data_IF_095340486192
#
_entry.id   IF_095340486192
#
_cell.length_a   1.000
_cell.length_b   1.000
_cell.length_c   1.000
_cell.angle_alpha   90.00
_cell.angle_beta   90.00
_cell.angle_gamma   90.00
#
_symmetry.space_group_name_H-M   'P 1'
#
loop_
_entity.id
_entity.type
_entity.pdbx_description
1 polymer ?
#
# COMPACT_ATOMS: atom_id res chain seq x y z
N UNK A 1 -0.18 15.79 1.09
CA UNK A 1 -1.30 14.81 0.93
C UNK A 1 -1.66 15.45 2.61
N UNK A 2 -1.21 16.13 3.29
CA UNK A 2 -0.93 16.65 4.52
C UNK A 2 -2.15 16.63 5.41
N UNK A 3 -3.50 17.56 4.90
CA UNK A 3 -4.91 17.60 5.36
C UNK A 3 -5.97 16.07 5.15
N UNK A 4 -5.23 15.43 4.17
CA UNK A 4 -6.19 14.33 4.36
C UNK A 4 -5.37 12.72 5.30
N UNK A 5 -4.05 12.90 5.20
CA UNK A 5 -3.84 12.41 6.38
C UNK A 5 -3.75 12.54 7.62
N UNK A 6 -4.12 14.21 8.28
CA UNK A 6 -4.45 14.27 9.69
C UNK A 6 -6.16 13.72 10.39
N UNK A 7 -6.91 12.98 9.34
CA UNK A 7 -8.34 13.45 9.23
C UNK A 7 -8.33 11.76 10.63
N UNK A 8 -8.81 12.17 11.49
CA UNK A 8 -8.94 11.05 12.97
C UNK A 8 -9.45 10.36 12.91
N UNK A 9 -10.40 9.95 11.85
CA UNK A 9 -10.98 8.71 12.11
C UNK A 9 -11.38 8.12 10.64
N UNK A 10 -10.36 8.59 9.47
CA UNK A 10 -10.30 8.30 8.19
C UNK A 10 -10.08 6.52 8.35
N UNK A 11 -10.58 5.87 7.99
CA UNK A 11 -10.44 4.64 7.84
C UNK A 11 -10.39 4.27 6.54
N UNK A 12 -11.03 4.33 5.24
CA UNK A 12 -10.88 4.39 3.90
C UNK A 12 -10.32 5.27 2.91
N UNK A 13 -9.41 5.18 2.36
CA UNK A 13 -8.55 6.09 1.23
C UNK A 13 -8.78 5.33 -0.36
N UNK A 14 -9.19 6.06 -1.22
CA UNK A 14 -9.43 5.68 -2.49
C UNK A 14 -8.66 6.85 -3.27
N UNK A 15 -7.40 6.46 -3.77
CA UNK A 15 -6.51 7.66 -4.59
C UNK A 15 -6.39 6.82 -6.43
N UNK A 16 -7.57 8.09 -7.21
CA UNK A 16 -7.23 7.63 -8.32
C UNK A 16 -6.71 8.71 -9.17
N UNK A 17 -6.31 8.16 -10.00
CA UNK A 17 -6.21 9.22 -11.44
C UNK A 17 -4.74 10.05 -10.75
N UNK A 18 -4.49 11.42 -11.29
CA UNK A 18 -3.52 12.44 -10.31
C UNK A 18 -3.82 13.06 -9.21
N UNK A 19 -3.85 11.77 -7.92
CA UNK A 19 -4.22 12.14 -6.58
C UNK A 19 -3.31 12.74 -6.48
N UNK A 20 -1.49 12.28 -6.69
CA UNK A 20 -0.61 12.65 -6.43
C UNK A 20 0.02 14.02 -7.13
N UNK A 21 0.72 15.06 -6.33
CA UNK A 21 1.24 16.14 -7.22
C UNK A 21 2.64 15.17 -7.42
N UNK A 22 3.25 14.77 -8.34
CA UNK A 22 4.76 14.31 -9.32
C UNK A 22 4.83 12.91 -9.02
N UNK A 23 5.30 12.40 -9.05
CA UNK A 23 5.57 11.08 -8.60
C UNK A 23 6.00 10.26 -7.63
N UNK A 24 6.43 11.09 -7.17
CA UNK A 24 7.00 10.44 -5.36
C UNK A 24 5.62 10.92 -4.34
N UNK A 25 5.44 9.59 -3.99
CA UNK A 25 5.01 9.79 -2.72
C UNK A 25 5.37 8.84 -1.04
N UNK A 26 5.65 10.22 -0.66
CA UNK A 26 6.76 10.11 1.09
C UNK A 26 5.36 10.39 1.86
N UNK A 27 5.13 9.39 2.32
CA UNK A 27 3.84 9.99 3.99
C UNK A 27 4.75 10.14 5.23
N UNK A 28 4.05 11.18 5.81
CA UNK A 28 4.63 11.82 7.01
C UNK A 28 4.05 10.52 8.22
N UNK A 29 4.98 10.86 9.67
CA UNK A 29 4.78 10.09 10.16
C UNK A 29 3.63 10.48 11.23
N UNK A 30 2.72 9.85 11.30
CA UNK A 30 1.94 10.34 12.49
C UNK A 30 0.29 10.40 11.43
N UNK A 31 0.46 10.32 10.55
CA UNK A 31 -0.44 10.74 9.26
C UNK A 31 -1.03 9.50 9.73
N UNK A 32 -2.68 9.15 8.84
CA UNK A 32 -3.59 8.19 8.71
C UNK A 32 -3.64 7.28 9.84
N UNK A 33 -3.94 7.80 11.06
CA UNK A 33 -3.78 7.06 12.57
C UNK A 33 -5.05 6.02 12.83
N UNK A 34 -5.88 5.76 11.43
CA UNK A 34 -6.84 4.67 11.79
C UNK A 34 -6.97 4.17 10.49
N UNK A 35 -6.36 4.10 9.53
CA UNK A 35 -6.18 3.67 7.79
C UNK A 35 -6.62 2.53 8.20
N UNK A 36 -7.77 1.89 7.42
CA UNK A 36 -7.26 0.26 7.61
C UNK A 36 -7.13 0.14 6.00
N UNK A 37 -8.21 0.13 4.95
CA UNK A 37 -7.96 0.16 3.17
C UNK A 37 -7.64 1.90 2.56
N UNK A 38 -6.44 0.88 1.87
CA UNK A 38 -5.70 2.11 0.90
C UNK A 38 -5.73 1.19 -0.36
N UNK A 39 -6.38 1.84 -1.47
CA UNK A 39 -6.48 1.86 -2.81
C UNK A 39 -5.71 2.74 -3.82
N UNK A 40 -4.97 2.48 -4.43
CA UNK A 40 -4.55 3.09 -5.50
C UNK A 40 -4.71 2.67 -6.78
N UNK A 41 -5.45 3.80 -7.78
CA UNK A 41 -5.73 3.17 -8.81
C UNK A 41 -5.13 4.68 -10.07
N UNK A 42 -4.70 3.78 -10.95
CA UNK A 42 -4.29 4.45 -12.33
C UNK A 42 -3.49 5.78 -12.40
N UNK A 43 -2.54 5.67 -11.09
CA UNK A 43 -2.03 7.27 -10.59
C UNK A 43 -0.58 6.87 -11.25
N UNK A 44 -0.37 8.43 -11.16
CA UNK A 44 1.39 8.62 -11.92
C UNK A 44 2.38 8.57 -10.94
N UNK A 45 2.14 7.37 -10.11
CA UNK A 45 3.15 7.22 -9.04
C UNK A 45 3.92 6.32 -9.28
N UNK A 46 5.54 6.38 -9.09
CA UNK A 46 6.36 6.17 -9.59
C UNK A 46 7.35 5.36 -7.82
N UNK A 47 7.23 6.63 -7.27
CA UNK A 47 8.31 5.97 -6.08
C UNK A 47 7.04 5.99 -5.21
N UNK A 48 6.84 4.66 -3.95
CA UNK A 48 6.07 5.36 -2.83
C UNK A 48 6.93 4.95 -2.01
N UNK A 49 7.14 5.98 -0.26
CA UNK A 49 8.51 5.43 0.25
C UNK A 49 7.68 5.20 1.77
N UNK A 50 7.11 4.42 1.97
CA UNK A 50 6.08 3.84 3.29
C UNK A 50 7.04 3.07 3.78
N UNK A 51 6.56 3.03 5.29
CA UNK A 51 7.55 2.24 6.34
C UNK A 51 6.00 2.06 6.82
N UNK A 52 5.89 1.13 8.09
CA UNK A 52 4.85 0.45 8.86
C UNK A 52 4.46 2.26 9.75
N UNK A 53 5.48 2.88 10.50
CA UNK A 53 5.11 3.55 11.23
C UNK A 53 4.19 4.83 10.25
N UNK A 54 3.81 4.49 8.99
CA UNK A 54 3.17 5.71 8.09
C UNK A 54 1.41 4.99 7.77
N UNK A 55 1.40 3.61 8.50
CA UNK A 55 0.18 3.25 8.34
C UNK A 55 -0.16 2.12 9.48
N UNK A 56 -0.26 2.59 10.34
CA UNK A 56 0.13 1.55 11.66
C UNK A 56 -1.21 0.71 11.97
N UNK A 57 -2.34 0.91 11.42
CA UNK A 57 -4.00 -0.17 11.41
C UNK A 57 -4.16 -0.85 9.90
N UNK A 58 -3.41 -0.10 9.01
CA UNK A 58 -3.64 -0.45 7.50
C UNK A 58 -4.20 -2.09 7.39
N UNK A 59 -4.93 -2.81 6.76
CA UNK A 59 -5.84 -3.55 6.92
C UNK A 59 -5.53 -4.61 5.44
N UNK A 60 -5.72 -3.51 5.04
CA UNK A 60 -5.94 -4.16 3.51
C UNK A 60 -5.29 -2.61 2.25
N UNK A 61 -4.51 -3.64 1.61
CA UNK A 61 -3.84 -2.66 0.26
C UNK A 61 -4.43 -3.35 -0.76
N UNK A 62 -5.27 -2.26 -1.95
CA UNK A 62 -5.41 -2.84 -3.31
C UNK A 62 -5.16 -2.24 -4.08
N UNK A 63 -3.70 -2.36 -4.89
CA UNK A 63 -3.19 -1.51 -6.18
C UNK A 63 -4.25 -1.86 -7.85
N UNK A 64 -4.39 -1.24 -8.54
CA UNK A 64 -5.38 -1.55 -9.49
C UNK A 64 -4.81 -0.51 -10.86
N UNK A 65 -4.56 -0.71 -12.14
CA UNK A 65 -3.53 -0.56 -13.53
C UNK A 65 -2.63 0.57 -12.80
N UNK A 66 -1.65 0.25 -11.93
CA UNK A 66 0.21 0.83 -11.36
C UNK A 66 0.97 0.35 -11.77
N UNK A 67 0.46 0.86 -13.05
CA UNK A 67 1.88 0.43 -15.00
C UNK A 67 3.15 1.23 -14.03
N UNK A 68 3.34 2.21 -13.46
CA UNK A 68 4.76 3.23 -13.18
C UNK A 68 5.12 3.00 -12.30
N UNK A 69 4.53 2.36 -11.01
CA UNK A 69 5.24 1.79 -9.82
C UNK A 69 5.92 1.27 -9.82
N UNK A 70 7.33 1.51 -9.45
CA UNK A 70 8.49 0.30 -9.23
C UNK A 70 8.16 -0.79 -8.29
N UNK A 71 7.02 -0.23 -7.17
CA UNK A 71 7.33 -1.57 -6.30
C UNK A 71 6.37 -1.57 -5.24
N UNK A 72 5.52 -2.10 -4.28
CA UNK A 72 5.15 -2.04 -2.90
C UNK A 72 6.48 -1.59 -1.77
N UNK A 73 6.73 -1.26 -1.15
CA UNK A 73 7.74 -0.26 -0.22
C UNK A 73 7.46 -1.74 0.80
N UNK A 74 8.79 -2.12 1.19
CA UNK A 74 8.63 -3.60 1.84
C UNK A 74 8.06 -3.20 4.15
N UNK A 75 8.30 -1.92 4.08
CA UNK A 75 7.65 -1.74 5.30
C UNK A 75 6.62 -1.31 5.30
N UNK A 76 5.73 -1.39 4.37
CA UNK A 76 4.14 -1.96 3.83
C UNK A 76 4.40 -3.61 4.88
N UNK A 77 4.81 -4.90 4.14
CA UNK A 77 4.82 -6.02 4.70
C UNK A 77 5.09 -5.86 6.45
N UNK A 78 5.94 -4.82 7.00
CA UNK A 78 6.16 -5.07 8.46
C UNK A 78 5.19 -4.65 9.07
N UNK A 79 4.10 -4.19 8.71
CA UNK A 79 2.70 -3.78 9.37
C UNK A 79 1.77 -5.10 9.74
N UNK A 80 1.64 -5.19 10.86
CA UNK A 80 0.94 -6.63 11.36
C UNK A 80 -0.20 -6.69 11.85
N UNK A 81 -1.30 -5.36 10.94
CA UNK A 81 -2.69 -5.30 11.27
C UNK A 81 -2.91 -6.09 9.50
N UNK A 82 -1.97 -6.12 8.04
CA UNK A 82 -2.24 -6.10 6.74
C UNK A 82 -3.07 -7.44 7.04
N UNK A 83 -3.41 -7.85 6.18
CA UNK A 83 -4.30 -9.00 6.14
C UNK A 83 -4.73 -9.59 4.55
N UNK A 84 -4.03 -8.07 3.65
CA UNK A 84 -4.69 -8.59 1.99
C UNK A 84 -3.76 -7.38 1.79
N UNK A 85 -2.96 -7.89 0.04
CA UNK A 85 -2.65 -7.83 -0.55
C UNK A 85 -3.29 -7.97 -2.00
N UNK A 86 -4.28 -6.92 -2.31
CA UNK A 86 -4.67 -7.19 -3.95
C UNK A 86 -4.17 -6.37 -5.18
N UNK A 87 -3.38 -6.71 -5.97
CA UNK A 87 -2.82 -6.69 -6.89
C UNK A 87 -3.52 -6.81 -8.66
N UNK A 88 -4.08 -5.81 -9.20
CA UNK A 88 -4.66 -6.31 -9.95
C UNK A 88 -4.67 -4.74 -11.23
N UNK A 89 -4.03 -5.84 -12.78
CA UNK A 89 -3.83 -5.21 -13.72
C UNK A 89 -2.47 -4.08 -13.65
N UNK A 90 -1.32 -4.90 -12.90
CA UNK A 90 -0.23 -3.72 -12.46
C UNK A 90 0.77 -4.58 -13.26
N UNK A 91 2.12 -4.02 -12.98
CA UNK A 91 3.15 -4.28 -13.81
C UNK A 91 3.82 -5.49 -13.07
N UNK A 92 4.89 -6.30 -13.29
CA UNK A 92 5.66 -7.64 -12.78
C UNK A 92 6.29 -7.60 -11.74
N UNK A 93 6.81 -5.93 -11.41
CA UNK A 93 7.72 -5.47 -10.23
C UNK A 93 6.76 -5.12 -8.89
N UNK A 94 5.54 -5.35 -9.30
CA UNK A 94 4.21 -5.05 -7.93
C UNK A 94 3.98 -6.60 -7.91
N UNK A 95 3.80 -7.26 -8.42
CA UNK A 95 3.22 -8.73 -8.44
C UNK A 95 4.52 -9.13 -7.48
N UNK A 96 5.88 -9.32 -7.90
CA UNK A 96 7.21 -9.42 -7.33
C UNK A 96 7.32 -8.85 -5.85
N UNK A 97 6.40 -7.95 -5.61
CA UNK A 97 6.91 -7.06 -4.52
C UNK A 97 6.02 -7.35 -3.70
N UNK A 98 4.17 -7.58 -3.73
CA UNK A 98 4.00 -8.01 -3.53
C UNK A 98 4.03 -9.90 -2.70
N UNK A 99 4.63 -10.46 -3.71
CA UNK A 99 5.03 -12.26 -3.43
C UNK A 99 6.03 -11.78 -1.79
N UNK A 100 7.02 -11.30 -2.41
CA UNK A 100 8.36 -11.10 -1.62
C UNK A 100 7.99 -10.50 -0.21
N UNK A 101 6.84 -10.08 0.10
CA UNK A 101 5.74 -9.38 1.05
C UNK A 101 5.48 -10.79 2.06
N UNK A 102 4.84 -11.40 1.28
CA UNK A 102 4.09 -12.76 1.50
C UNK A 102 5.18 -13.57 2.04
N UNK A 103 5.86 -14.13 1.40
CA UNK A 103 7.37 -15.19 1.91
C UNK A 103 7.54 -14.60 2.91
N UNK A 104 8.15 -13.16 3.03
CA UNK A 104 8.39 -12.44 4.44
C UNK A 104 8.03 -12.81 5.67
N UNK A 105 6.88 -12.51 5.42
CA UNK A 105 5.66 -12.53 6.38
C UNK A 105 5.29 -14.02 7.01
N UNK A 106 4.98 -14.97 5.86
CA UNK A 106 5.20 -16.45 5.73
C UNK A 106 6.43 -16.93 6.67
N UNK A 107 7.84 -16.65 6.72
CA UNK A 107 8.86 -17.11 6.90
C UNK A 107 9.01 -16.35 8.67
N UNK A 108 8.44 -15.30 8.78
CA UNK A 108 8.49 -15.03 10.47
C UNK A 108 6.89 -15.72 10.86
N UNK A 109 6.59 -16.70 10.33
CA UNK A 109 5.03 -17.31 11.01
C UNK A 109 3.61 -16.76 11.08
N UNK A 110 3.46 -15.82 10.01
CA UNK A 110 2.07 -15.35 9.50
C UNK A 110 1.60 -15.83 8.23
N UNK A 111 0.84 -16.53 8.81
CA UNK A 111 0.15 -17.31 7.33
C UNK A 111 -1.39 -16.79 7.37
N UNK A 112 -1.44 -15.81 7.84
CA UNK A 112 -2.87 -14.72 7.57
C UNK A 112 -3.36 -13.92 6.44
N UNK A 113 -1.85 -13.93 5.96
CA UNK A 113 -1.70 -12.59 4.81
C UNK A 113 -2.04 -13.39 3.76
N UNK A 114 -2.53 -12.72 3.07
CA UNK A 114 -3.44 -13.28 1.70
C UNK A 114 -2.63 -11.86 0.74
N UNK A 115 -2.33 -12.58 -0.73
CA UNK A 115 -1.88 -12.30 -1.90
C UNK A 115 -2.66 -12.57 -2.37
N UNK A 116 -3.53 -11.68 -2.96
CA UNK A 116 -4.54 -12.01 -4.51
C UNK A 116 -4.37 -10.89 -6.09
N UNK A 117 -3.81 -11.83 -6.96
CA UNK A 117 -3.60 -11.38 -8.42
C UNK A 117 -4.74 -11.65 -8.92
N UNK A 118 -4.73 -10.58 -10.13
CA UNK A 118 -5.58 -10.90 -10.90
C UNK A 118 -5.14 -9.81 -12.37
N UNK A 119 -5.14 -10.28 -13.21
CA UNK A 119 -5.28 -10.11 -14.68
C UNK A 119 -6.11 -9.10 -15.42
#
# INVERSE_FOLDING_TARGET
>A
MTIIGSLPNLEVVILMYCAFEGSEWNPIEGQFPRLKILTLWNSNLVCWRAENIHFPNLEKLSLHYMDDLEEIPSGIGDIATLRSINVCKCSESIVKSAMQILEEQQSNGNEDLQVCLSS
#
